data_IF_767665448230
#
_entry.id   IF_767665448230
#
_cell.length_a   1.000
_cell.length_b   1.000
_cell.length_c   1.000
_cell.angle_alpha   90.00
_cell.angle_beta   90.00
_cell.angle_gamma   90.00
#
_symmetry.space_group_name_H-M   'P 1'
#
loop_
_entity.id
_entity.type
_entity.pdbx_description
1 polymer ?
#
# COMPACT_ATOMS: atom_id res chain seq x y z
N UNK A 1 -32.53 -11.26 33.42
CA UNK A 1 -30.80 -11.92 33.10
C UNK A 1 -31.31 -12.76 32.07
N UNK A 2 -32.42 -13.68 31.35
CA UNK A 2 -32.10 -14.08 30.83
C UNK A 2 -32.18 -13.85 28.43
N UNK A 3 -32.86 -12.68 28.93
CA UNK A 3 -32.79 -11.40 27.94
C UNK A 3 -31.74 -10.99 27.48
N UNK A 4 -30.99 -10.55 28.47
CA UNK A 4 -29.78 -9.53 28.02
C UNK A 4 -28.33 -11.07 27.47
N UNK A 5 -28.87 -12.14 28.35
CA UNK A 5 -27.87 -13.10 27.55
C UNK A 5 -28.16 -13.04 25.88
N UNK A 6 -29.18 -13.34 25.69
CA UNK A 6 -29.46 -13.22 23.96
C UNK A 6 -29.43 -12.02 23.45
N UNK A 7 -29.21 -10.67 24.07
CA UNK A 7 -28.58 -9.12 23.59
C UNK A 7 -27.93 -9.59 22.97
N UNK A 8 -26.75 -10.35 24.08
CA UNK A 8 -25.07 -10.28 24.34
C UNK A 8 -24.55 -11.22 23.05
N UNK A 9 -25.32 -12.46 23.02
CA UNK A 9 -24.78 -13.11 21.92
C UNK A 9 -25.26 -12.79 20.50
N UNK A 10 -26.27 -12.12 20.37
CA UNK A 10 -26.42 -11.66 18.84
C UNK A 10 -25.31 -10.96 18.75
N UNK A 11 -25.38 -9.04 19.77
CA UNK A 11 -24.24 -9.10 19.26
C UNK A 11 -22.37 -9.19 18.94
N UNK A 12 -22.25 -10.46 19.36
CA UNK A 12 -21.16 -11.35 19.67
C UNK A 12 -21.29 -11.68 17.77
N UNK A 13 -22.26 -12.64 17.23
CA UNK A 13 -22.26 -12.77 15.95
C UNK A 13 -21.86 -11.63 14.62
N UNK A 14 -22.52 -10.32 15.25
CA UNK A 14 -22.01 -9.50 14.06
C UNK A 14 -20.50 -8.64 14.17
N UNK A 15 -19.58 -9.03 14.96
CA UNK A 15 -18.49 -8.98 15.08
C UNK A 15 -17.67 -9.66 14.05
N UNK A 16 -17.93 -11.06 13.98
CA UNK A 16 -17.20 -12.40 13.43
C UNK A 16 -16.98 -12.04 11.90
N UNK A 17 -17.77 -11.27 11.73
CA UNK A 17 -17.82 -10.93 10.35
C UNK A 17 -17.29 -9.74 9.81
N UNK A 18 -16.39 -8.97 10.22
CA UNK A 18 -15.68 -8.16 9.89
C UNK A 18 -14.44 -8.31 9.21
N UNK A 19 -14.90 -9.10 8.54
CA UNK A 19 -13.18 -9.67 7.80
C UNK A 19 -13.11 -8.28 6.72
N UNK A 20 -11.77 -7.72 7.09
CA UNK A 20 -11.13 -6.93 5.91
C UNK A 20 -10.23 -7.80 4.65
N UNK A 21 -10.96 -9.06 4.74
CA UNK A 21 -10.01 -10.19 3.54
C UNK A 21 -10.64 -9.95 2.30
N UNK A 22 -9.83 -9.33 1.33
CA UNK A 22 -10.04 -9.39 0.29
C UNK A 22 -10.51 -10.85 -0.83
N UNK A 23 -11.82 -10.64 -1.03
CA UNK A 23 -12.48 -11.61 -2.02
C UNK A 23 -11.83 -12.24 -3.44
N UNK A 24 -11.03 -12.93 -3.23
CA UNK A 24 -9.95 -13.67 -4.39
C UNK A 24 -9.92 -14.99 -3.99
N UNK A 25 -10.08 -15.99 -4.62
CA UNK A 25 -10.01 -17.53 -4.48
C UNK A 25 -8.48 -17.54 -4.66
N UNK A 26 -7.85 -16.71 -5.30
CA UNK A 26 -6.32 -16.74 -5.60
C UNK A 26 -5.61 -15.82 -5.34
N UNK A 27 -5.11 -15.09 -4.52
CA UNK A 27 -4.39 -13.68 -3.71
C UNK A 27 -2.97 -14.13 -4.54
N UNK A 28 -2.80 -13.34 -5.21
CA UNK A 28 -1.01 -13.61 -5.95
C UNK A 28 -0.12 -12.63 -4.99
N UNK A 29 -0.46 -12.09 -3.74
CA UNK A 29 0.06 -11.92 -2.27
C UNK A 29 -1.09 -11.56 -1.22
N UNK A 30 -0.75 -11.05 -0.25
CA UNK A 30 -1.46 -11.01 1.01
C UNK A 30 -2.57 -9.52 0.62
N UNK A 31 -1.97 -8.93 -0.06
CA UNK A 31 -2.83 -7.41 -0.65
C UNK A 31 -2.91 -7.49 -2.07
N UNK A 32 -3.65 -8.04 -2.74
CA UNK A 32 -4.23 -8.35 -4.20
C UNK A 32 -5.64 -7.45 -4.75
N UNK A 33 -5.32 -6.67 -4.86
CA UNK A 33 -6.51 -5.41 -5.26
C UNK A 33 -6.79 -5.78 -6.89
N UNK A 34 -7.54 -6.82 -7.25
CA UNK A 34 -7.58 -7.24 -8.37
C UNK A 34 -9.60 -6.90 -8.87
N UNK A 35 -9.85 -6.45 -9.90
CA UNK A 35 -11.41 -6.42 -10.11
C UNK A 35 -11.76 -7.66 -10.97
N UNK A 36 -12.63 -8.42 -10.80
CA UNK A 36 -12.85 -9.56 -12.27
C UNK A 36 -12.76 -8.99 -12.87
N UNK A 37 -11.81 -9.98 -14.25
CA UNK A 37 -12.05 -9.74 -15.90
C UNK A 37 -11.52 -8.21 -16.03
N UNK A 38 -11.56 -7.41 -15.76
CA UNK A 38 -11.52 -5.59 -16.30
C UNK A 38 -10.09 -5.06 -15.48
N UNK A 39 -9.47 -5.06 -14.56
CA UNK A 39 -8.20 -4.85 -13.80
C UNK A 39 -7.83 -3.24 -14.00
N UNK A 40 -9.01 -2.82 -14.18
CA UNK A 40 -9.26 -0.90 -14.57
C UNK A 40 -9.25 0.30 -13.59
N UNK A 41 -8.87 -0.55 -12.07
CA UNK A 41 -8.59 0.51 -10.65
C UNK A 41 -7.19 0.22 -10.65
N UNK A 42 -7.07 1.89 -10.49
CA UNK A 42 -5.60 1.74 -9.86
C UNK A 42 -5.67 1.75 -7.74
N UNK A 43 -4.14 1.75 -7.22
CA UNK A 43 -4.08 2.23 -5.96
C UNK A 43 -4.28 3.44 -5.90
N UNK A 44 -5.27 3.66 -5.11
CA UNK A 44 -4.84 5.61 -4.88
C UNK A 44 -4.45 5.77 -3.52
N UNK A 45 -2.79 6.10 -3.27
CA UNK A 45 -2.67 6.61 -1.85
C UNK A 45 -2.80 7.99 -1.12
N UNK A 46 -2.83 8.11 0.18
CA UNK A 46 -2.98 9.32 0.76
C UNK A 46 -1.98 9.95 0.13
N UNK A 47 -2.95 11.23 -0.52
CA UNK A 47 -2.27 12.57 -0.98
C UNK A 47 -1.91 13.63 -0.26
N UNK A 48 -0.45 14.02 0.10
CA UNK A 48 -0.18 15.24 0.61
C UNK A 48 0.70 15.36 -0.05
N UNK A 49 0.85 17.31 0.50
CA UNK A 49 1.99 18.36 -0.09
C UNK A 49 2.69 18.14 0.65
N UNK A 50 2.70 17.68 1.86
CA UNK A 50 4.11 17.61 2.65
C UNK A 50 3.71 16.74 3.97
N UNK A 51 5.16 16.16 3.79
CA UNK A 51 5.78 14.95 4.67
C UNK A 51 5.49 14.94 6.26
N UNK A 52 5.33 16.29 6.29
CA UNK A 52 5.11 16.95 7.71
C UNK A 52 3.66 16.45 8.44
N UNK A 53 3.20 16.80 7.34
CA UNK A 53 1.57 16.21 7.46
C UNK A 53 0.96 14.52 8.58
N UNK A 54 2.02 13.96 7.95
CA UNK A 54 1.83 12.84 8.31
C UNK A 54 2.05 12.53 9.27
N UNK A 55 1.05 12.09 9.86
CA UNK A 55 0.84 11.43 11.52
C UNK A 55 0.86 9.92 12.11
N UNK A 56 1.66 9.61 13.10
CA UNK A 56 0.78 8.49 13.43
C UNK A 56 -0.07 8.74 14.28
N UNK A 57 -1.28 8.07 14.27
CA UNK A 57 -2.39 8.07 15.05
C UNK A 57 -2.51 7.24 16.45
N UNK A 58 -1.66 6.57 16.93
CA UNK A 58 -0.85 6.13 18.20
C UNK A 58 -0.26 7.16 18.59
N UNK A 59 0.43 8.53 18.14
CA UNK A 59 1.88 9.28 18.57
C UNK A 59 2.76 8.50 18.28
N UNK A 60 3.75 9.28 18.25
CA UNK A 60 5.25 9.56 18.19
C UNK A 60 5.74 9.50 16.43
N UNK A 61 6.56 8.42 16.01
CA UNK A 61 7.52 8.73 14.60
C UNK A 61 6.31 8.14 13.67
N UNK A 62 5.97 8.58 12.44
CA UNK A 62 5.64 7.78 11.24
C UNK A 62 6.24 6.31 11.22
N UNK A 63 5.35 4.77 11.47
CA UNK A 63 5.61 4.17 10.77
C UNK A 63 6.59 3.90 9.85
N UNK A 64 7.51 3.08 10.02
CA UNK A 64 8.89 2.72 8.63
C UNK A 64 7.90 1.60 7.85
N UNK A 65 7.54 1.90 6.27
CA UNK A 65 6.99 1.22 5.94
C UNK A 65 5.70 2.04 5.55
N UNK A 66 4.92 3.90 5.55
CA UNK A 66 4.42 4.00 5.26
C UNK A 66 4.64 4.69 3.93
N UNK A 67 3.30 4.76 3.32
CA UNK A 67 3.87 5.15 1.36
C UNK A 67 2.70 6.14 1.58
N UNK A 68 3.03 7.27 0.50
CA UNK A 68 2.23 8.01 0.61
C UNK A 68 2.20 9.20 -1.32
N UNK A 69 1.30 9.50 -1.57
CA UNK A 69 1.97 10.54 -2.97
C UNK A 69 2.27 11.90 -2.48
N UNK A 70 3.32 12.25 -2.71
CA UNK A 70 3.42 13.86 -2.63
C UNK A 70 3.47 14.66 -3.59
N UNK A 71 2.00 15.10 -3.26
CA UNK A 71 1.67 16.00 -4.40
C UNK A 71 2.54 17.30 -4.92
N UNK A 72 3.09 18.04 -3.91
CA UNK A 72 3.74 19.03 -4.46
C UNK A 72 5.61 18.47 -5.24
N UNK A 73 5.59 17.14 -4.97
CA UNK A 73 6.94 17.00 -6.07
C UNK A 73 6.24 15.88 -6.92
N UNK A 74 4.61 15.98 -7.34
CA UNK A 74 4.19 14.94 -8.38
C UNK A 74 4.72 13.27 -8.13
N UNK A 75 4.88 12.49 -6.70
CA UNK A 75 5.90 11.30 -6.81
C UNK A 75 5.56 10.77 -5.83
N UNK A 76 5.67 9.39 -5.67
CA UNK A 76 5.07 8.77 -4.17
C UNK A 76 6.38 8.70 -3.52
N UNK A 77 6.39 8.23 -2.57
CA UNK A 77 7.35 9.02 -1.09
C UNK A 77 6.84 7.93 0.15
N UNK A 78 8.53 7.00 0.28
CA UNK A 78 7.96 6.06 1.52
C UNK A 78 8.96 6.20 2.57
N UNK A 79 8.49 5.76 3.69
CA UNK A 79 9.22 6.24 4.89
C UNK A 79 9.88 5.25 5.43
N UNK A 80 11.35 5.48 5.52
CA UNK A 80 12.30 4.60 5.16
C UNK A 80 12.55 4.24 7.22
N UNK A 81 13.65 3.04 6.92
CA UNK A 81 13.44 2.35 8.66
C UNK A 81 14.93 3.40 9.21
N UNK A 82 15.44 4.77 8.01
CA UNK A 82 16.18 5.32 8.98
C UNK A 82 15.25 6.44 9.35
N UNK A 83 14.38 6.52 9.79
CA UNK A 83 13.67 8.10 10.42
C UNK A 83 12.87 8.86 9.20
N UNK A 84 13.15 8.42 7.81
CA UNK A 84 13.53 9.92 6.63
C UNK A 84 12.39 9.43 5.84
N UNK A 85 11.93 10.25 5.36
CA UNK A 85 11.64 9.97 3.84
C UNK A 85 11.91 9.92 2.49
N UNK A 86 11.53 9.14 1.62
CA UNK A 86 12.53 9.10 0.52
C UNK A 86 12.49 10.35 -0.49
N UNK A 87 13.19 10.65 -1.06
CA UNK A 87 13.11 11.81 -2.40
C UNK A 87 12.91 11.23 -3.71
N UNK A 88 11.78 11.21 -3.61
CA UNK A 88 10.67 10.36 -4.36
C UNK A 88 11.08 8.83 -4.50
N UNK A 89 10.46 7.53 -4.50
CA UNK A 89 10.38 6.36 -5.30
C UNK A 89 10.70 6.57 -6.83
N UNK A 90 12.02 6.18 -7.62
CA UNK A 90 12.33 6.14 -8.75
C UNK A 90 12.98 4.62 -9.28
N UNK A 91 12.16 4.50 -10.08
CA UNK A 91 12.26 3.34 -10.95
C UNK A 91 14.30 3.16 -11.23
N UNK A 92 15.42 2.90 -11.13
CA UNK A 92 16.36 2.84 -12.19
C UNK A 92 16.14 2.57 -13.44
N UNK A 93 16.51 3.65 -14.06
CA UNK A 93 16.75 3.10 -15.95
C UNK A 93 18.25 3.03 -15.98
N UNK A 94 18.13 1.60 -16.18
CA UNK A 94 19.39 0.68 -16.67
C UNK A 94 19.71 1.71 -17.70
N UNK A 95 20.58 2.72 -17.79
CA UNK A 95 20.93 3.07 -19.27
C UNK A 95 21.97 1.65 -19.70
N UNK A 96 21.59 1.08 -20.83
CA UNK A 96 22.19 -0.07 -21.84
C UNK A 96 23.15 1.38 -22.10
N UNK A 97 24.48 0.75 -21.55
CA UNK A 97 25.59 1.11 -22.19
C UNK A 97 25.87 0.51 -23.66
N UNK A 98 25.46 1.38 -24.73
CA UNK A 98 25.63 0.61 -26.19
C UNK A 98 26.94 0.52 -27.28
N UNK A 99 28.05 0.25 -25.80
CA UNK A 99 29.26 0.45 -26.76
C UNK A 99 30.31 -1.09 -26.86
N UNK A 100 29.08 -2.02 -26.27
CA UNK A 100 29.97 -3.40 -26.59
C UNK A 100 28.87 -4.34 -27.19
N UNK A 101 28.12 -4.00 -28.48
CA UNK A 101 27.72 -4.92 -29.53
C UNK A 101 28.06 -4.57 -31.02
N UNK A 102 29.43 -6.15 -30.57
CA UNK A 102 29.90 -6.66 -31.71
C UNK A 102 29.08 -7.95 -32.06
N UNK A 103 28.58 -7.22 -32.97
CA UNK A 103 28.03 -7.87 -34.11
C UNK A 103 29.08 -9.13 -34.79
N UNK A 104 28.83 -10.45 -34.22
CA UNK A 104 29.31 -11.81 -34.73
C UNK A 104 28.26 -12.02 -35.66
N UNK A 105 28.55 -11.58 -36.88
CA UNK A 105 27.99 -12.58 -38.04
C UNK A 105 28.79 -13.95 -38.30
N UNK A 106 27.98 -14.94 -38.29
CA UNK A 106 28.25 -15.83 -38.89
C UNK A 106 27.39 -16.86 -39.75
#
# INVERSE_FOLDING_TARGET
>A
MKKIFITVILCIGSILFGQVGMNTPNPRGALDINKNTTHNMGLILPTNSDTNNIINPMGGKVIPGTIIYDSAKDCIRFYKKTDQWSNCIQFSKTAINAKNIKTSNN
#
